data_IF_329532117757
#
_entry.id   IF_329532117757
#
_cell.length_a   1.000
_cell.length_b   1.000
_cell.length_c   1.000
_cell.angle_alpha   90.00
_cell.angle_beta   90.00
_cell.angle_gamma   90.00
#
_symmetry.space_group_name_H-M   'P 1'
#
loop_
_entity.id
_entity.type
_entity.pdbx_description
1 polymer ?
#
# COMPACT_ATOMS: atom_id res chain seq x y z
N UNK A 1 7.35 -27.67 38.48
CA UNK A 1 8.25 -26.77 39.05
C UNK A 1 7.75 -25.59 37.56
N UNK A 2 7.85 -24.53 38.09
CA UNK A 2 7.63 -23.27 37.24
C UNK A 2 8.94 -22.99 36.33
N UNK A 3 8.48 -23.23 35.08
CA UNK A 3 9.56 -23.22 33.76
C UNK A 3 10.35 -21.62 34.24
N UNK A 4 11.26 -21.77 33.94
CA UNK A 4 11.99 -20.40 33.09
C UNK A 4 11.38 -19.41 33.19
N UNK A 5 11.06 -17.98 33.64
CA UNK A 5 11.06 -16.97 32.84
C UNK A 5 11.96 -16.39 31.86
N UNK A 6 11.41 -16.78 30.48
CA UNK A 6 11.12 -16.72 29.07
C UNK A 6 12.16 -14.67 29.38
N UNK A 7 13.88 -14.98 28.67
CA UNK A 7 14.58 -13.73 28.81
C UNK A 7 13.95 -12.81 27.78
N UNK A 8 13.94 -11.19 28.15
CA UNK A 8 13.13 -10.88 27.17
C UNK A 8 13.69 -10.75 25.85
N UNK A 9 15.17 -11.41 25.28
CA UNK A 9 15.53 -11.27 23.92
C UNK A 9 14.58 -12.82 23.63
N UNK A 10 14.22 -13.74 23.91
CA UNK A 10 13.65 -14.83 22.82
C UNK A 10 12.09 -14.79 23.01
N UNK A 11 11.66 -13.37 23.89
CA UNK A 11 10.18 -13.23 23.57
C UNK A 11 9.93 -12.10 22.50
N UNK A 12 10.83 -11.24 22.33
CA UNK A 12 10.63 -10.24 21.05
C UNK A 12 10.97 -11.47 19.86
N UNK A 13 12.07 -12.23 19.97
CA UNK A 13 12.39 -13.34 18.98
C UNK A 13 10.78 -14.04 18.50
N UNK A 14 10.04 -14.40 19.34
CA UNK A 14 8.86 -15.04 19.12
C UNK A 14 8.07 -14.61 18.73
N UNK A 15 7.63 -13.15 19.00
CA UNK A 15 7.32 -12.16 18.72
C UNK A 15 7.32 -11.42 17.55
N UNK A 16 8.04 -11.46 16.96
CA UNK A 16 9.00 -11.29 15.83
C UNK A 16 8.25 -12.49 15.04
N UNK A 17 8.55 -13.76 14.80
CA UNK A 17 8.29 -14.64 13.88
C UNK A 17 6.46 -14.91 14.13
N UNK A 18 5.87 -14.33 15.11
CA UNK A 18 4.44 -14.58 15.02
C UNK A 18 3.82 -12.98 14.15
N UNK A 19 4.40 -11.73 14.41
CA UNK A 19 4.01 -10.90 13.29
C UNK A 19 4.59 -11.18 11.74
N UNK A 20 5.50 -11.45 11.57
CA UNK A 20 5.97 -12.42 9.87
C UNK A 20 5.06 -13.02 9.48
N UNK A 21 4.60 -14.21 10.56
CA UNK A 21 3.31 -15.16 9.77
C UNK A 21 2.22 -14.27 9.53
N UNK A 22 1.69 -13.61 10.55
CA UNK A 22 0.51 -13.08 11.21
C UNK A 22 0.55 -11.80 9.45
N UNK A 23 0.87 -11.37 9.13
CA UNK A 23 1.54 -9.97 8.12
C UNK A 23 1.29 -10.81 6.80
N UNK A 24 2.36 -12.08 6.36
CA UNK A 24 1.95 -12.79 5.45
C UNK A 24 0.65 -13.35 5.01
N UNK A 25 -0.15 -14.21 6.78
CA UNK A 25 -1.58 -14.41 6.21
C UNK A 25 -2.93 -13.82 5.66
N UNK A 26 -2.60 -12.55 6.15
CA UNK A 26 -3.47 -11.43 5.63
C UNK A 26 -3.02 -10.90 4.36
N UNK A 27 -1.96 -10.60 4.19
CA UNK A 27 -1.87 -10.22 2.62
C UNK A 27 -2.31 -11.69 1.65
N UNK A 28 -1.50 -12.65 1.94
CA UNK A 28 -1.88 -13.80 1.24
C UNK A 28 -3.60 -14.00 0.91
N UNK A 29 -4.27 -13.90 2.18
CA UNK A 29 -5.49 -13.86 2.59
C UNK A 29 -6.23 -12.93 1.48
N UNK A 30 -5.92 -11.89 1.66
CA UNK A 30 -6.36 -10.69 0.86
C UNK A 30 -6.31 -10.69 -0.45
N UNK A 31 -5.29 -11.15 -1.02
CA UNK A 31 -4.83 -11.68 -2.30
C UNK A 31 -5.62 -12.85 -2.90
N UNK A 32 -5.53 -13.29 -2.53
CA UNK A 32 -7.03 -14.47 -3.07
C UNK A 32 -8.11 -14.33 -2.56
N UNK A 33 -8.71 -13.97 -1.89
CA UNK A 33 -9.87 -12.93 -1.76
C UNK A 33 -10.23 -11.70 -3.41
N UNK A 34 -9.25 -11.37 -3.03
CA UNK A 34 -9.39 -10.60 -4.73
C UNK A 34 -9.56 -11.16 -5.78
N UNK A 35 -8.50 -11.76 -6.00
CA UNK A 35 -8.66 -12.96 -7.38
C UNK A 35 -9.80 -13.66 -7.11
N UNK A 36 -10.57 -14.06 -5.77
CA UNK A 36 -11.94 -14.81 -6.14
C UNK A 36 -12.76 -14.14 -6.62
N UNK A 37 -12.43 -12.68 -6.27
CA UNK A 37 -13.57 -11.95 -6.60
C UNK A 37 -13.82 -11.16 -8.21
N UNK A 38 -12.35 -11.16 -8.61
CA UNK A 38 -12.47 -11.16 -9.99
C UNK A 38 -12.11 -12.27 -11.02
N UNK A 39 -12.39 -13.33 -10.53
CA UNK A 39 -12.16 -14.30 -11.66
C UNK A 39 -13.37 -15.35 -11.09
N UNK A 40 -14.28 -15.31 -10.40
CA UNK A 40 -14.87 -16.23 -9.69
C UNK A 40 -16.40 -16.72 -10.64
N UNK A 41 -16.79 -17.34 -11.30
CA UNK A 41 -17.69 -18.07 -11.65
C UNK A 41 -18.43 -17.63 -10.99
N UNK A 42 -20.43 -17.63 -10.98
CA UNK A 42 -21.46 -17.58 -10.05
C UNK A 42 -21.81 -18.87 -8.75
N UNK A 43 -20.80 -19.76 -9.16
CA UNK A 43 -20.71 -21.01 -8.32
C UNK A 43 -19.56 -21.05 -7.30
N UNK A 44 -18.71 -20.19 -7.35
CA UNK A 44 -17.66 -20.18 -5.91
C UNK A 44 -17.97 -19.10 -4.83
N UNK A 45 -19.63 -19.29 -4.82
CA UNK A 45 -19.50 -17.80 -3.58
C UNK A 45 -19.37 -18.81 -2.11
N UNK A 46 -19.29 -19.96 -2.46
CA UNK A 46 -18.82 -20.21 -0.83
C UNK A 46 -17.43 -20.11 -0.37
N UNK A 47 -16.31 -20.65 -1.70
CA UNK A 47 -14.97 -20.72 -1.55
C UNK A 47 -14.62 -18.78 -1.45
N UNK A 48 -15.63 -17.73 -2.10
CA UNK A 48 -15.22 -16.43 -1.92
C UNK A 48 -15.99 -15.82 -0.37
N UNK A 49 -16.55 -16.61 0.01
CA UNK A 49 -16.99 -16.39 1.19
C UNK A 49 -16.65 -16.72 2.58
N UNK A 50 -15.45 -17.67 2.28
CA UNK A 50 -14.50 -18.33 3.05
C UNK A 50 -13.16 -17.50 3.38
N UNK A 51 -12.73 -17.16 2.09
CA UNK A 51 -11.61 -16.12 2.33
C UNK A 51 -11.87 -14.96 2.50
N UNK A 52 -13.19 -14.27 2.52
CA UNK A 52 -13.71 -12.99 2.86
C UNK A 52 -13.73 -13.13 4.41
N UNK A 53 -13.89 -14.26 5.16
CA UNK A 53 -14.02 -14.25 6.32
C UNK A 53 -12.41 -14.38 6.54
N UNK A 54 -11.59 -15.48 6.10
CA UNK A 54 -10.34 -15.40 6.74
C UNK A 54 -9.20 -14.04 5.76
N UNK A 55 -9.39 -12.95 5.36
CA UNK A 55 -9.28 -11.59 5.51
C UNK A 55 -9.33 -10.78 6.27
N UNK A 56 -10.82 -11.27 6.96
CA UNK A 56 -10.85 -9.97 7.66
C UNK A 56 -10.31 -10.55 9.40
N UNK A 57 -10.82 -12.18 9.59
CA UNK A 57 -9.72 -12.74 10.50
C UNK A 57 -8.86 -12.08 10.64
N UNK A 58 -7.83 -12.26 9.59
CA UNK A 58 -6.31 -12.13 9.62
C UNK A 58 -5.83 -10.31 9.59
N UNK A 59 -6.95 -9.84 9.13
CA UNK A 59 -6.77 -8.39 9.38
C UNK A 59 -6.70 -7.78 10.85
N UNK A 60 -8.06 -8.06 11.95
CA UNK A 60 -8.87 -8.30 13.37
C UNK A 60 -6.90 -9.07 13.85
N UNK A 61 -6.27 -9.90 13.71
CA UNK A 61 -5.39 -10.49 14.17
C UNK A 61 -3.96 -9.85 14.33
N UNK A 62 -3.44 -9.16 12.75
CA UNK A 62 -2.47 -8.30 12.66
C UNK A 62 -2.58 -6.75 13.30
N UNK A 63 -3.77 -6.19 13.27
CA UNK A 63 -4.32 -5.53 13.44
C UNK A 63 -4.14 -5.14 15.71
N UNK A 64 -4.29 -6.27 16.01
CA UNK A 64 -4.82 -6.34 17.62
C UNK A 64 -3.20 -6.67 17.77
N UNK A 65 -2.27 -7.57 17.23
CA UNK A 65 -1.18 -7.53 17.42
C UNK A 65 -0.11 -6.64 17.57
N UNK A 66 -0.27 -6.75 16.29
CA UNK A 66 0.74 -5.27 16.66
C UNK A 66 0.48 -3.93 17.25
N UNK A 67 -0.54 -3.65 17.76
CA UNK A 67 -0.93 -2.10 18.55
C UNK A 67 -0.12 -3.64 19.96
N UNK A 68 0.40 -4.56 20.29
CA UNK A 68 0.66 -5.20 21.75
C UNK A 68 1.80 -5.49 21.40
N UNK A 69 2.28 -5.88 20.00
CA UNK A 69 3.68 -6.08 20.15
C UNK A 69 4.61 -4.65 20.16
N UNK A 70 3.77 -3.31 19.73
CA UNK A 70 4.80 -1.89 20.07
C UNK A 70 4.88 -1.35 20.90
N UNK A 71 3.54 -1.68 21.95
CA UNK A 71 3.38 -1.47 23.67
C UNK A 71 4.66 -2.10 24.16
N UNK A 72 4.57 -3.63 24.08
CA UNK A 72 5.56 -4.23 24.60
C UNK A 72 7.18 -4.23 24.27
N UNK A 73 7.38 -3.63 22.82
CA UNK A 73 8.77 -3.61 22.40
C UNK A 73 8.57 -1.80 21.68
N UNK A 74 8.47 -0.80 22.78
CA UNK A 74 8.48 0.50 21.49
C UNK A 74 9.62 0.91 21.52
N UNK A 75 10.70 0.96 21.81
CA UNK A 75 11.93 1.30 21.29
C UNK A 75 12.78 0.13 20.54
N UNK A 76 12.20 -1.22 19.80
CA UNK A 76 13.05 -2.24 19.30
C UNK A 76 12.57 -1.73 17.43
N UNK A 77 13.57 -1.41 16.71
CA UNK A 77 13.51 -1.60 15.48
C UNK A 77 13.10 -2.89 14.79
N UNK A 78 12.37 -2.46 13.56
CA UNK A 78 11.45 -3.27 13.24
C UNK A 78 12.68 -4.15 12.25
N UNK A 79 13.52 -5.45 11.74
CA UNK A 79 13.97 -5.92 11.39
C UNK A 79 13.48 -5.79 9.93
N UNK A 80 14.89 -5.42 8.76
CA UNK A 80 14.37 -4.88 7.32
C UNK A 80 13.32 -5.76 6.57
N UNK A 81 13.81 -6.94 6.99
CA UNK A 81 12.82 -7.88 5.88
C UNK A 81 11.15 -8.05 6.33
N UNK A 82 11.03 -7.65 8.27
CA UNK A 82 10.13 -7.75 8.54
C UNK A 82 9.49 -6.48 8.10
N UNK A 83 10.05 -5.37 8.24
CA UNK A 83 9.49 -4.16 7.81
C UNK A 83 8.71 -4.07 6.12
N UNK A 84 9.41 -4.61 5.59
CA UNK A 84 9.04 -5.41 4.11
C UNK A 84 7.25 -5.50 4.27
N UNK A 85 7.70 -6.96 4.68
CA UNK A 85 6.40 -7.78 5.00
C UNK A 85 5.75 -6.61 5.77
N UNK A 86 5.56 -5.65 6.35
CA UNK A 86 4.56 -5.44 7.16
C UNK A 86 4.41 -4.01 6.36
N UNK A 87 5.53 -3.38 5.32
CA UNK A 87 4.71 -2.42 4.16
C UNK A 87 4.01 -3.10 3.38
N UNK A 88 4.39 -4.27 2.79
CA UNK A 88 3.30 -4.97 1.55
C UNK A 88 2.35 -5.37 2.28
N UNK A 89 1.89 -5.74 3.37
CA UNK A 89 0.69 -6.15 4.02
C UNK A 89 -0.31 -4.96 4.17
N UNK A 90 0.57 -3.48 4.94
CA UNK A 90 -0.45 -2.46 5.02
C UNK A 90 -0.32 -1.82 3.61
N UNK A 91 -0.17 -1.51 3.05
CA UNK A 91 -0.70 -0.80 1.65
C UNK A 91 -1.71 -2.05 0.44
N UNK A 92 -1.40 -3.34 0.82
CA UNK A 92 -2.21 -4.22 0.08
C UNK A 92 -3.95 -3.77 1.45
N UNK A 93 -4.02 -4.05 2.40
CA UNK A 93 -5.00 -3.52 3.33
C UNK A 93 -5.40 -2.00 2.91
N UNK A 94 -4.29 -0.98 2.76
CA UNK A 94 -4.85 0.20 2.36
C UNK A 94 -5.49 0.06 0.66
N UNK A 95 -4.94 -0.39 0.01
CA UNK A 95 -5.41 -0.57 -1.56
C UNK A 95 -6.92 -1.02 -1.50
N UNK A 96 -7.02 -2.24 -1.51
CA UNK A 96 -8.07 -2.72 -1.13
C UNK A 96 -9.25 -2.85 0.11
N UNK A 97 -8.98 -2.55 1.46
CA UNK A 97 -10.00 -1.98 2.14
C UNK A 97 -10.06 -0.64 2.51
N UNK A 98 -8.83 0.11 2.31
CA UNK A 98 -9.03 1.54 2.12
C UNK A 98 -8.88 1.70 4.41
N UNK A 99 -8.21 1.10 4.82
CA UNK A 99 -7.88 0.95 6.26
C UNK A 99 -6.57 1.07 6.09
N UNK A 100 -6.13 2.24 7.36
CA UNK A 100 -4.48 1.80 7.71
C UNK A 100 -4.99 1.03 8.88
N UNK A 101 -4.08 -0.29 8.63
CA UNK A 101 -4.64 -1.28 9.61
C UNK A 101 -3.25 -1.10 11.12
N UNK A 102 -2.25 -0.23 10.95
CA UNK A 102 -1.28 -0.28 12.13
C UNK A 102 -1.71 1.03 12.90
N UNK A 103 -2.87 1.57 12.02
CA UNK A 103 -3.12 2.96 13.11
C UNK A 103 -4.21 2.40 13.80
N UNK A 104 -3.80 3.27 15.10
CA UNK A 104 -4.82 2.79 16.38
C UNK A 104 -6.63 2.88 16.01
N UNK A 105 -6.98 3.84 14.92
CA UNK A 105 -8.51 3.89 14.61
C UNK A 105 -8.57 3.38 13.16
N UNK A 106 -7.95 2.51 12.86
CA UNK A 106 -8.09 2.17 11.53
C UNK A 106 -8.01 3.25 10.04
N UNK A 107 -7.71 5.15 10.24
CA UNK A 107 -7.68 5.61 9.56
C UNK A 107 -6.22 6.23 9.29
N UNK A 108 -6.07 6.15 7.72
CA UNK A 108 -5.05 6.68 7.55
C UNK A 108 -4.65 8.44 7.56
N UNK A 109 -3.31 8.82 8.31
CA UNK A 109 -3.50 10.39 8.67
C UNK A 109 -3.25 11.01 7.47
N UNK A 110 -4.11 11.60 6.72
CA UNK A 110 -4.78 12.33 5.38
C UNK A 110 -3.82 13.93 6.27
N UNK A 111 -3.48 14.41 7.11
CA UNK A 111 -3.00 15.75 7.79
C UNK A 111 -1.13 15.36 7.09
N UNK A 112 -0.52 14.56 7.23
CA UNK A 112 1.07 13.60 7.24
C UNK A 112 1.06 13.99 5.24
N UNK A 113 0.15 13.35 4.97
CA UNK A 113 0.30 13.15 3.69
C UNK A 113 0.32 14.67 2.67
N UNK A 114 -0.85 16.04 3.37
CA UNK A 114 -0.34 17.15 3.32
C UNK A 114 0.72 17.72 3.26
N UNK A 115 1.56 18.04 4.50
CA UNK A 115 2.51 18.34 5.06
C UNK A 115 3.57 18.04 4.26
N UNK A 116 3.72 16.55 3.41
CA UNK A 116 4.75 16.18 2.77
C UNK A 116 4.36 16.80 1.65
N UNK A 117 3.24 16.95 1.20
CA UNK A 117 2.94 17.43 -0.50
C UNK A 117 3.78 19.17 -0.81
N UNK A 118 3.09 19.81 0.91
CA UNK A 118 3.25 20.78 1.15
C UNK A 118 5.14 21.13 1.28
N UNK A 119 5.68 20.18 1.72
CA UNK A 119 6.98 20.52 1.95
C UNK A 119 7.71 19.79 0.45
N UNK A 120 7.71 19.38 0.10
CA UNK A 120 7.97 18.95 -1.29
C UNK A 120 7.60 20.06 -2.53
N UNK A 121 6.69 20.51 -2.66
CA UNK A 121 6.24 22.29 -3.29
C UNK A 121 6.99 23.13 -2.86
N UNK A 122 7.39 23.38 -1.47
CA UNK A 122 8.08 24.57 -1.19
C UNK A 122 9.70 24.26 -1.71
N UNK A 123 10.27 22.56 -1.17
CA UNK A 123 11.29 22.70 -1.72
C UNK A 123 11.98 22.60 -3.19
N UNK A 124 11.02 22.55 -4.31
CA UNK A 124 10.66 22.54 -5.61
C UNK A 124 11.00 23.77 -5.87
N UNK A 125 10.32 25.17 -4.84
CA UNK A 125 10.06 26.24 -5.25
C UNK A 125 8.93 26.91 -5.97
N UNK A 126 8.28 25.61 -6.31
CA UNK A 126 6.54 26.00 -7.20
C UNK A 126 5.70 25.81 -6.54
N UNK A 127 4.49 26.65 -6.39
CA UNK A 127 2.85 26.95 -5.85
C UNK A 127 2.02 25.66 -6.77
N UNK A 128 2.06 24.98 -7.26
CA UNK A 128 1.69 23.63 -7.51
C UNK A 128 2.58 22.95 -9.08
N UNK A 129 1.97 21.40 -9.10
CA UNK A 129 2.44 20.74 -10.12
C UNK A 129 1.91 21.04 -11.34
N UNK A 130 1.38 21.63 -11.32
CA UNK A 130 0.86 22.46 -13.11
C UNK A 130 0.84 24.28 -12.40
N UNK A 131 2.14 24.28 -13.13
CA UNK A 131 2.47 26.24 -12.47
C UNK A 131 1.61 26.89 -13.25
N UNK A 132 0.95 27.90 -13.19
CA UNK A 132 -0.12 28.97 -13.75
C UNK A 132 -1.31 28.48 -14.19
N UNK A 133 -1.85 27.41 -13.47
CA UNK A 133 -3.29 26.80 -14.09
C UNK A 133 -4.11 26.64 -12.87
N UNK A 134 -3.77 27.15 -11.91
CA UNK A 134 -4.71 27.46 -10.75
C UNK A 134 -5.48 27.83 -10.16
N UNK A 135 -5.67 29.16 -11.32
CA UNK A 135 -6.99 29.62 -11.51
C UNK A 135 -8.15 28.72 -12.50
N UNK A 136 -7.80 27.53 -13.38
CA UNK A 136 -8.41 26.65 -14.14
C UNK A 136 -9.40 25.78 -13.41
N UNK A 137 -8.52 25.35 -11.99
CA UNK A 137 -9.20 24.66 -11.39
C UNK A 137 -10.05 25.53 -10.32
N UNK A 138 -11.01 25.75 -11.04
CA UNK A 138 -11.78 26.32 -9.92
C UNK A 138 -12.80 25.55 -8.62
N UNK A 139 -13.01 26.20 -7.72
CA UNK A 139 -13.06 25.93 -6.29
C UNK A 139 -14.47 25.09 -6.22
N UNK A 140 -15.08 24.81 -7.62
CA UNK A 140 -16.56 23.74 -7.92
C UNK A 140 -15.96 22.30 -8.12
N UNK A 141 -16.47 21.51 -7.36
CA UNK A 141 -16.50 19.73 -7.89
C UNK A 141 -16.29 19.80 -9.32
N UNK A 142 -15.62 18.60 -9.65
CA UNK A 142 -16.19 18.62 -11.22
C UNK A 142 -17.57 17.96 -11.43
N UNK A 143 -18.07 16.96 -10.27
CA UNK A 143 -19.27 16.24 -10.03
C UNK A 143 -19.84 17.41 -9.20
N UNK A 144 -21.71 16.64 -9.25
CA UNK A 144 -22.70 17.15 -8.71
C UNK A 144 -22.83 16.38 -7.71
N UNK A 145 -22.99 16.39 -6.21
CA UNK A 145 -23.00 15.87 -5.53
C UNK A 145 -23.94 14.52 -5.33
N UNK A 146 -24.98 14.49 -6.04
CA UNK A 146 -25.86 12.96 -6.89
C UNK A 146 -24.74 12.29 -7.93
N UNK A 147 -23.78 12.45 -8.56
CA UNK A 147 -23.14 11.88 -9.32
C UNK A 147 -21.71 11.35 -8.80
N UNK A 148 -21.33 12.56 -7.65
CA UNK A 148 -20.17 11.91 -6.20
C UNK A 148 -20.64 10.82 -5.72
N UNK A 149 -21.94 10.72 -5.01
CA UNK A 149 -22.61 10.05 -4.11
C UNK A 149 -22.44 8.45 -4.89
N UNK A 150 -23.43 8.32 -6.05
CA UNK A 150 -23.37 7.35 -7.21
C UNK A 150 -21.58 6.75 -7.39
N UNK A 151 -20.47 7.57 -7.29
CA UNK A 151 -19.32 7.06 -7.97
C UNK A 151 -18.75 6.27 -6.80
N UNK A 152 -19.11 7.05 -5.77
CA UNK A 152 -18.59 6.57 -4.37
C UNK A 152 -19.30 4.92 -3.82
N UNK A 153 -20.49 4.68 -3.94
CA UNK A 153 -21.43 3.86 -4.05
C UNK A 153 -20.73 2.69 -5.25
N UNK A 154 -20.68 2.91 -6.37
CA UNK A 154 -20.11 2.29 -7.27
C UNK A 154 -18.46 1.77 -7.33
N UNK A 155 -17.45 2.72 -6.37
CA UNK A 155 -16.24 2.20 -5.75
C UNK A 155 -16.63 1.21 -4.85
N UNK A 156 -17.36 1.39 -3.59
CA UNK A 156 -17.55 0.58 -2.49
C UNK A 156 -17.90 -0.74 -2.86
N UNK A 157 -18.60 -1.02 -4.01
CA UNK A 157 -19.29 -2.11 -4.78
C UNK A 157 -18.35 -2.87 -5.66
N UNK A 158 -17.09 -2.27 -6.31
CA UNK A 158 -15.88 -2.61 -7.20
C UNK A 158 -15.06 -3.35 -6.37
N UNK A 159 -15.03 -2.75 -5.22
CA UNK A 159 -13.96 -3.30 -3.93
C UNK A 159 -14.99 -4.48 -3.13
N UNK A 160 -15.92 -5.03 -3.27
CA UNK A 160 -16.56 -5.72 -2.71
C UNK A 160 -17.00 -5.68 -1.60
N UNK A 161 -16.76 -4.19 -1.24
CA UNK A 161 -18.04 -3.96 0.14
C UNK A 161 -18.63 -4.80 0.59
N UNK A 162 -18.63 -4.98 1.58
CA UNK A 162 -20.51 -5.40 2.44
C UNK A 162 -20.29 -4.99 3.60
N UNK A 163 -21.96 -5.52 4.07
CA UNK A 163 -22.07 -4.95 5.83
C UNK A 163 -21.17 -5.81 6.54
N UNK A 164 -20.97 -7.13 6.43
CA UNK A 164 -19.92 -7.49 7.24
C UNK A 164 -18.35 -7.47 6.97
N UNK A 165 -17.84 -7.10 5.66
CA UNK A 165 -16.44 -6.78 5.39
C UNK A 165 -16.06 -5.58 6.07
N UNK A 166 -14.81 -5.76 6.81
CA UNK A 166 -13.95 -4.68 7.42
C UNK A 166 -13.47 -3.16 6.54
N UNK A 167 -14.16 -2.43 6.41
CA UNK A 167 -13.74 -1.52 5.51
C UNK A 167 -13.62 0.00 5.65
N UNK A 168 -12.82 1.29 5.25
CA UNK A 168 -12.30 2.16 6.16
C UNK A 168 -12.55 3.50 5.39
N UNK A 169 -12.24 4.50 5.04
CA UNK A 169 -12.32 5.66 4.86
C UNK A 169 -10.98 6.53 3.84
N UNK A 170 -9.95 5.33 3.38
CA UNK A 170 -8.66 5.77 3.27
C UNK A 170 -9.01 5.59 1.60
N UNK A 171 -8.08 6.51 0.56
CA UNK A 171 -8.17 6.57 -0.34
C UNK A 171 -6.89 6.49 -1.58
N UNK A 172 -7.23 6.07 -2.89
CA UNK A 172 -5.82 5.53 -3.61
C UNK A 172 -4.48 7.02 -3.23
N UNK A 173 -4.77 8.25 -3.09
CA UNK A 173 -4.02 8.67 -2.49
C UNK A 173 -2.70 8.49 -1.36
N UNK A 174 -3.84 7.52 -0.21
CA UNK A 174 -3.17 7.01 1.01
C UNK A 174 -2.25 5.96 1.04
N UNK A 175 -2.99 4.97 -0.27
CA UNK A 175 -2.67 4.07 -0.95
C UNK A 175 -1.03 3.98 -1.72
N UNK A 176 -1.16 5.30 -2.12
CA UNK A 176 0.04 5.63 -3.54
C UNK A 176 1.03 6.38 -2.40
N UNK A 177 1.07 6.62 -1.37
CA UNK A 177 2.43 6.86 -0.09
C UNK A 177 2.46 5.32 0.11
N UNK A 178 1.68 4.89 0.61
CA UNK A 178 3.02 3.36 0.99
C UNK A 178 3.04 2.79 -0.16
N UNK A 179 2.73 2.84 -1.48
CA UNK A 179 3.45 2.31 -2.41
C UNK A 179 4.60 2.83 -2.48
N UNK A 180 4.83 3.83 -2.77
CA UNK A 180 6.27 4.57 -3.33
C UNK A 180 7.06 4.08 -1.95
N UNK A 181 6.58 4.14 -0.38
CA UNK A 181 7.55 3.77 0.39
C UNK A 181 8.38 2.01 0.57
N UNK A 182 7.63 1.55 0.03
CA UNK A 182 7.52 -0.47 -0.22
C UNK A 182 8.28 -0.01 -1.09
N UNK A 183 8.12 0.54 -2.31
CA UNK A 183 9.23 0.41 -3.34
C UNK A 183 10.82 0.68 -3.54
N UNK A 184 10.66 2.21 -2.51
CA UNK A 184 12.01 2.38 -1.37
C UNK A 184 12.29 1.83 -0.88
N UNK A 185 12.26 0.89 0.03
CA UNK A 185 12.59 -0.45 0.85
C UNK A 185 13.13 -1.65 0.11
N UNK A 186 11.96 -1.99 -1.20
CA UNK A 186 12.71 -3.07 -2.03
C UNK A 186 13.47 -2.61 -2.94
N UNK A 187 13.93 -1.46 -3.20
CA UNK A 187 15.16 -1.30 -4.29
C UNK A 187 16.52 -1.32 -3.29
N UNK A 188 16.38 -1.22 -1.91
CA UNK A 188 17.30 -1.03 -0.66
C UNK A 188 17.42 -2.40 -1.09
N UNK A 189 17.06 -3.45 -1.47
CA UNK A 189 17.51 -4.70 -1.50
C UNK A 189 18.66 -5.00 -3.17
N UNK A 190 19.28 -3.93 -3.51
CA UNK A 190 20.06 -3.76 -4.61
C UNK A 190 19.03 -4.13 -6.10
N UNK A 191 17.98 -3.63 -6.20
CA UNK A 191 17.12 -4.35 -6.89
C UNK A 191 17.05 -2.62 -7.74
N UNK A 192 17.26 -2.26 -8.56
CA UNK A 192 16.89 -1.24 -9.95
C UNK A 192 15.22 -0.79 -9.94
N UNK A 193 15.28 0.61 -10.00
CA UNK A 193 13.36 0.72 -10.26
C UNK A 193 13.78 0.86 -11.56
N UNK A 194 13.13 0.06 -12.32
CA UNK A 194 12.94 0.10 -13.97
C UNK A 194 11.52 0.67 -14.33
N UNK A 195 11.63 1.11 -15.83
CA UNK A 195 10.47 1.49 -16.37
C UNK A 195 9.35 1.10 -16.25
N UNK A 196 8.91 -0.04 -15.90
CA UNK A 196 7.97 -1.04 -15.71
C UNK A 196 7.17 -0.21 -14.00
N UNK A 197 7.99 -0.01 -13.27
CA UNK A 197 7.83 0.42 -11.85
C UNK A 197 7.08 2.15 -12.50
N UNK A 198 8.28 2.82 -12.97
CA UNK A 198 7.86 4.31 -12.83
C UNK A 198 6.26 4.04 -13.87
N UNK A 199 6.31 3.72 -14.81
CA UNK A 199 4.76 3.36 -15.55
C UNK A 199 3.55 3.25 -14.85
N UNK A 200 3.98 1.82 -14.23
CA UNK A 200 2.99 1.68 -12.49
C UNK A 200 3.01 3.07 -12.03
N UNK A 201 4.02 3.21 -11.15
CA UNK A 201 3.76 4.25 -10.26
C UNK A 201 2.78 5.54 -10.50
N UNK A 202 3.23 6.20 -12.02
CA UNK A 202 2.36 7.20 -12.91
C UNK A 202 1.44 6.93 -12.56
N UNK A 203 1.08 5.60 -13.45
CA UNK A 203 -0.58 5.18 -13.68
C UNK A 203 -1.28 5.20 -12.63
N UNK A 204 -0.38 5.25 -11.33
CA UNK A 204 -1.19 4.76 -9.77
C UNK A 204 -1.06 6.72 -9.49
N UNK A 205 -0.60 7.40 -9.11
CA UNK A 205 -0.32 8.71 -9.13
C UNK A 205 -1.74 9.63 -10.24
N UNK A 206 -2.56 8.84 -11.44
CA UNK A 206 -3.44 9.18 -12.05
C UNK A 206 -4.99 8.86 -11.90
N UNK A 207 -4.80 7.07 -11.50
CA UNK A 207 -5.70 6.63 -11.06
C UNK A 207 -6.38 7.83 -9.35
N UNK A 208 -5.31 7.70 -8.77
CA UNK A 208 -5.64 8.22 -7.37
C UNK A 208 -6.03 9.66 -7.43
N UNK A 209 -5.87 10.47 -8.40
CA UNK A 209 -6.47 11.93 -8.66
C UNK A 209 -7.63 11.64 -9.33
N UNK A 210 -7.66 10.42 -9.95
CA UNK A 210 -8.92 10.45 -10.49
C UNK A 210 -10.49 9.81 -9.89
N UNK A 211 -9.95 9.13 -8.76
CA UNK A 211 -10.97 8.47 -7.72
C UNK A 211 -10.86 9.85 -6.72
N UNK A 212 -9.97 10.67 -5.96
CA UNK A 212 -10.06 12.09 -5.72
C UNK A 212 -10.75 13.32 -6.45
N UNK A 213 -10.93 13.27 -7.49
CA UNK A 213 -11.98 13.90 -7.90
C UNK A 213 -13.41 13.78 -8.03
N UNK A 214 -13.64 12.62 -8.65
CA UNK A 214 -14.60 11.40 -8.39
C UNK A 214 -15.45 11.15 -6.98
N UNK A 215 -14.59 11.33 -5.91
CA UNK A 215 -15.25 11.48 -4.93
C UNK A 215 -15.65 12.57 -4.42
N UNK A 216 -15.25 13.80 -4.89
CA UNK A 216 -15.25 14.94 -4.50
C UNK A 216 -14.31 16.12 -4.50
N UNK A 217 -13.35 16.10 -4.56
CA UNK A 217 -12.37 16.79 -4.34
C UNK A 217 -12.42 18.10 -5.05
N UNK A 218 -11.85 19.00 -5.15
CA UNK A 218 -11.69 20.29 -5.87
C UNK A 218 -10.29 20.55 -5.67
N UNK A 219 -10.38 21.92 -6.81
CA UNK A 219 -9.38 22.60 -6.77
C UNK A 219 -7.90 21.19 -7.03
N UNK A 220 -7.09 21.97 -7.40
CA UNK A 220 -5.46 21.63 -7.73
C UNK A 220 -4.93 20.49 -6.99
N UNK A 221 -5.57 20.45 -5.20
CA UNK A 221 -4.70 19.73 -4.07
C UNK A 221 -4.94 18.44 -4.42
N UNK A 222 -6.03 17.80 -4.83
CA UNK A 222 -5.30 16.30 -5.31
C UNK A 222 -4.66 16.04 -6.29
N UNK A 223 -4.05 16.83 -7.31
CA UNK A 223 -3.20 16.31 -8.34
C UNK A 223 -1.62 17.08 -7.16
N UNK A 224 -2.07 18.10 -6.47
CA UNK A 224 -0.51 17.99 -5.99
C UNK A 224 -0.39 16.99 -4.93
N UNK A 225 -1.42 16.68 -4.29
CA UNK A 225 -1.37 15.13 -3.36
C UNK A 225 -0.35 13.74 -3.89
N UNK A 226 -1.37 13.67 -5.28
CA UNK A 226 -0.80 12.88 -6.21
C UNK A 226 0.69 12.62 -6.88
N UNK A 227 1.13 14.28 -7.11
CA UNK A 227 2.36 14.44 -8.12
C UNK A 227 3.24 14.88 -7.57
N UNK A 228 3.05 15.14 -6.08
CA UNK A 228 4.76 15.89 -5.46
C UNK A 228 5.35 14.51 -4.69
N UNK A 229 5.99 14.16 -6.14
CA UNK A 229 6.87 13.04 -5.82
C UNK A 229 8.46 13.51 -6.40
N UNK A 230 9.36 12.73 -6.76
CA UNK A 230 10.60 12.85 -7.02
C UNK A 230 11.47 13.85 -6.47
N UNK A 231 13.31 13.81 -7.26
CA UNK A 231 14.43 14.30 -6.72
C UNK A 231 14.28 15.85 -5.98
N UNK A 232 14.34 16.15 -4.89
CA UNK A 232 14.59 17.21 -4.64
C UNK A 232 15.88 17.52 -4.09
N UNK A 233 16.56 18.85 -4.20
CA UNK A 233 17.76 19.24 -3.42
C UNK A 233 17.50 19.28 -2.16
N UNK A 234 18.64 18.39 -1.06
CA UNK A 234 18.65 18.33 0.49
C UNK A 234 19.55 19.29 0.77
N UNK A 235 19.50 20.73 1.78
CA UNK A 235 20.58 21.32 1.88
C UNK A 235 20.48 20.63 3.64
N UNK A 236 21.65 21.42 4.22
CA UNK A 236 22.02 21.25 5.51
C UNK A 236 20.20 21.72 6.63
N UNK A 237 20.01 22.17 6.16
CA UNK A 237 18.63 23.39 7.28
C UNK A 237 17.77 22.05 7.32
N UNK A 238 17.27 21.56 5.50
CA UNK A 238 16.40 20.23 5.21
C UNK A 238 16.45 19.28 6.17
N UNK A 239 17.86 18.75 5.84
CA UNK A 239 18.67 17.52 6.11
C UNK A 239 17.71 17.27 7.68
N UNK A 240 18.01 17.87 8.56
CA UNK A 240 17.27 18.28 10.02
C UNK A 240 15.87 17.98 9.83
N UNK A 241 14.93 17.98 9.11
CA UNK A 241 13.54 17.98 9.23
C UNK A 241 12.76 17.11 8.46
N UNK A 242 13.65 16.25 7.65
CA UNK A 242 13.40 15.68 6.65
C UNK A 242 13.15 14.41 7.07
N UNK A 243 12.11 13.57 7.16
CA UNK A 243 12.06 12.14 7.66
C UNK A 243 12.84 11.19 6.93
N UNK A 244 13.42 9.62 8.20
CA UNK A 244 14.12 8.97 7.12
C UNK A 244 13.58 8.83 5.67
N UNK A 245 11.74 8.21 5.87
CA UNK A 245 11.28 7.75 4.82
C UNK A 245 11.66 8.59 3.59
N UNK A 246 11.17 10.18 3.88
CA UNK A 246 11.50 10.67 2.94
C UNK A 246 13.17 11.03 2.09
N UNK A 247 14.25 10.70 3.29
CA UNK A 247 15.32 10.63 3.00
C UNK A 247 15.70 9.65 1.37
N UNK A 248 15.40 8.52 2.53
CA UNK A 248 15.33 6.94 1.82
C UNK A 248 14.72 7.00 0.07
N UNK A 249 13.11 7.91 0.10
CA UNK A 249 12.75 8.27 -1.22
C UNK A 249 13.68 9.50 -2.29
N UNK A 250 14.20 10.11 -1.63
CA UNK A 250 15.29 11.17 -2.43
C UNK A 250 16.28 10.50 -2.63
N UNK A 251 16.90 9.74 -2.09
CA UNK A 251 17.94 8.93 -2.34
C UNK A 251 17.79 7.67 -3.47
N UNK A 252 16.38 6.90 -3.34
CA UNK A 252 16.22 6.01 -3.83
C UNK A 252 15.63 7.02 -6.02
N UNK A 253 15.74 7.98 -5.79
CA UNK A 253 15.16 8.72 -7.37
C UNK A 253 16.65 9.36 -7.64
N UNK A 254 17.94 9.63 -6.75
CA UNK A 254 18.69 10.32 -6.92
C UNK A 254 19.92 9.26 -7.75
N UNK A 255 19.63 7.63 -7.87
CA UNK A 255 20.51 6.45 -8.14
C UNK A 255 21.56 6.97 -8.34
N UNK A 256 22.23 6.13 -9.13
CA UNK A 256 23.67 6.56 -9.42
C UNK A 256 23.53 7.80 -10.30
N UNK A 257 22.91 8.09 -11.21
CA UNK A 257 23.71 8.55 -12.95
C UNK A 257 22.16 9.87 -13.20
N UNK A 258 21.02 9.72 -12.04
CA UNK A 258 19.86 10.38 -12.36
C UNK A 258 19.15 9.98 -13.32
N UNK A 259 19.40 9.52 -14.44
CA UNK A 259 18.42 8.97 -15.14
C UNK A 259 16.90 8.42 -14.74
N UNK A 260 16.52 7.42 -13.62
CA UNK A 260 15.86 7.71 -13.04
C UNK A 260 14.98 8.46 -12.98
N UNK A 261 15.65 9.65 -12.34
CA UNK A 261 14.58 10.95 -11.67
C UNK A 261 14.30 11.18 -13.17
N UNK A 262 15.38 11.45 -14.73
CA UNK A 262 14.69 12.01 -15.61
C UNK A 262 14.06 11.02 -16.63
N UNK A 263 13.39 10.18 -16.40
CA UNK A 263 12.84 9.12 -16.75
C UNK A 263 11.40 9.21 -15.77
N UNK A 264 11.23 9.61 -14.55
CA UNK A 264 10.20 9.62 -13.95
C UNK A 264 9.86 11.06 -13.99
N UNK A 265 10.54 11.67 -13.99
CA UNK A 265 10.21 13.63 -14.37
C UNK A 265 8.97 13.44 -15.78
N UNK A 266 9.87 12.81 -16.71
CA UNK A 266 9.15 12.77 -18.08
C UNK A 266 7.94 11.85 -18.25
N UNK A 267 7.97 11.08 -17.69
CA UNK A 267 6.47 10.11 -17.77
C UNK A 267 5.30 10.85 -16.88
N UNK A 268 6.38 11.70 -15.59
CA UNK A 268 5.30 12.15 -14.82
C UNK A 268 4.64 13.37 -15.62
N UNK A 269 5.12 14.25 -15.89
CA UNK A 269 5.13 15.16 -17.00
C UNK A 269 3.82 15.07 -18.35
N UNK A 270 4.19 13.68 -18.37
CA UNK A 270 3.54 13.25 -19.93
C UNK A 270 2.05 13.32 -19.47
N UNK A 271 2.03 12.30 -18.17
CA UNK A 271 0.50 12.14 -17.37
C UNK A 271 -0.07 13.14 -16.97
N UNK A 272 0.72 13.81 -16.23
CA UNK A 272 0.30 15.52 -15.88
C UNK A 272 -0.44 16.13 -17.38
N UNK A 273 0.04 16.07 -18.37
CA UNK A 273 -0.63 17.08 -20.22
C UNK A 273 -1.69 15.60 -20.20
N UNK A 274 -1.56 14.99 -20.00
CA UNK A 274 -2.94 14.80 -20.02
C UNK A 274 -4.28 14.73 -19.07
N UNK A 275 -3.80 14.58 -17.78
CA UNK A 275 -4.97 15.10 -16.83
C UNK A 275 -5.17 16.55 -17.21
N UNK A 276 -4.63 17.84 -17.76
CA UNK A 276 -4.80 19.17 -17.72
C UNK A 276 -5.43 19.30 -18.59
N UNK A 277 -6.97 20.13 -17.75
CA UNK A 277 -8.30 20.30 -17.95
C UNK A 277 -8.31 20.91 -19.44
N UNK A 278 -9.14 21.06 -20.48
CA UNK A 278 -8.66 21.28 -21.07
C UNK A 278 -9.54 22.96 -21.20
N UNK A 279 -9.39 23.74 -21.83
CA UNK A 279 -9.80 25.31 -21.87
C UNK A 279 -11.29 24.70 -22.69
N UNK A 280 -12.62 25.41 -22.14
CA UNK A 280 -13.78 25.28 -22.76
C UNK A 280 -14.80 23.39 -23.11
N UNK A 281 -14.00 22.95 -22.03
CA UNK A 281 -14.73 21.40 -21.98
C UNK A 281 -15.27 21.44 -20.40
N UNK A 282 -16.51 20.97 -20.41
CA UNK A 282 -17.01 20.94 -19.06
C UNK A 282 -16.40 20.07 -17.93
N UNK A 283 -15.68 20.06 -16.47
CA UNK A 283 -14.99 19.49 -16.21
C UNK A 283 -15.61 17.86 -15.37
N UNK A 284 -16.38 17.38 -15.97
CA UNK A 284 -17.34 16.14 -15.99
C UNK A 284 -16.85 15.90 -16.94
N UNK A 285 -17.20 15.90 -18.11
CA UNK A 285 -17.05 15.64 -19.48
C UNK A 285 -15.42 15.32 -19.46
N UNK A 286 -14.83 15.81 -19.62
CA UNK A 286 -13.13 16.06 -18.78
C UNK A 286 -12.52 14.81 -18.26
N UNK A 287 -13.07 14.38 -16.85
CA UNK A 287 -12.68 13.94 -15.80
C UNK A 287 -13.57 12.65 -17.04
N UNK A 288 -14.57 12.01 -17.03
CA UNK A 288 -16.04 11.06 -17.85
C UNK A 288 -14.66 10.63 -19.24
N UNK A 289 -13.88 11.16 -19.73
CA UNK A 289 -13.26 11.01 -20.91
C UNK A 289 -11.89 10.54 -20.29
N UNK A 290 -11.25 11.36 -19.64
CA UNK A 290 -10.34 10.70 -18.80
C UNK A 290 -10.09 9.50 -18.23
N UNK A 291 -11.13 9.37 -17.66
CA UNK A 291 -11.27 7.70 -16.99
C UNK A 291 -11.54 6.77 -17.70
N UNK A 292 -11.90 7.02 -19.26
CA UNK A 292 -12.46 5.92 -20.26
C UNK A 292 -11.25 5.51 -21.17
N UNK A 293 -10.03 6.59 -20.83
CA UNK A 293 -8.85 6.15 -21.11
C UNK A 293 -8.00 5.41 -20.34
N UNK A 294 -7.73 5.91 -19.32
CA UNK A 294 -7.52 5.16 -18.33
C UNK A 294 -8.10 4.01 -17.29
N UNK A 295 -8.42 2.87 -17.51
CA UNK A 295 -8.93 1.87 -17.09
C UNK A 295 -8.86 1.68 -15.69
N UNK A 296 -9.18 1.57 -14.36
CA UNK A 296 -9.07 1.26 -13.21
C UNK A 296 -8.95 -0.37 -13.40
N UNK A 297 -9.32 -1.15 -13.82
CA UNK A 297 -9.48 -2.55 -14.12
C UNK A 297 -8.48 -3.23 -14.53
N UNK A 298 -8.01 -2.32 -15.84
CA UNK A 298 -6.07 -2.50 -16.39
C UNK A 298 -5.16 -2.14 -15.13
N UNK A 299 -5.18 -1.22 -14.88
CA UNK A 299 -4.41 -0.44 -13.46
C UNK A 299 -4.24 -1.51 -12.51
N UNK A 300 -5.50 -1.76 -11.68
CA UNK A 300 -5.78 -3.21 -10.78
C UNK A 300 -4.91 -4.14 -10.73
N UNK A 301 -5.28 -4.90 -12.25
CA UNK A 301 -4.80 -5.82 -12.65
C UNK A 301 -3.31 -6.10 -12.54
N UNK A 302 -2.75 -4.72 -13.71
CA UNK A 302 -1.08 -4.82 -13.37
C UNK A 302 -0.99 -4.53 -11.65
N UNK A 303 -1.05 -4.03 -10.95
CA UNK A 303 -0.95 -3.67 -9.35
C UNK A 303 -0.93 -5.08 -9.00
N UNK A 304 -1.88 -5.85 -8.75
CA UNK A 304 -2.27 -6.68 -8.09
C UNK A 304 -1.42 -7.53 -8.22
N UNK A 305 -0.89 -8.24 -10.28
CA UNK A 305 0.17 -9.09 -10.54
C UNK A 305 1.25 -8.33 -9.77
N UNK A 306 1.93 -7.05 -9.64
CA UNK A 306 3.14 -6.98 -9.18
C UNK A 306 3.07 -7.04 -7.73
N UNK A 307 2.05 -6.98 -6.93
CA UNK A 307 2.15 -7.50 -5.61
C UNK A 307 2.18 -8.70 -5.13
N UNK A 308 1.54 -9.76 -6.03
CA UNK A 308 1.55 -11.26 -5.99
C UNK A 308 2.75 -11.59 -6.05
N UNK A 309 3.87 -11.01 -7.47
CA UNK A 309 4.69 -11.35 -7.31
C UNK A 309 5.78 -10.78 -6.61
N UNK A 310 5.61 -9.57 -5.81
CA UNK A 310 6.35 -9.47 -4.46
C UNK A 310 6.26 -10.12 -3.49
N UNK A 311 4.81 -11.15 -3.18
CA UNK A 311 4.61 -12.04 -2.12
C UNK A 311 5.12 -13.02 -2.59
N UNK A 312 5.51 -13.42 -3.37
CA UNK A 312 5.77 -14.68 -3.91
C UNK A 312 7.41 -14.55 -3.41
N UNK A 313 8.24 -13.48 -3.87
CA UNK A 313 9.28 -13.44 -3.76
C UNK A 313 10.26 -13.40 -2.73
N UNK A 314 8.92 -13.05 -1.22
CA UNK A 314 9.52 -12.90 -0.09
C UNK A 314 9.59 -14.33 0.53
N UNK A 315 10.56 -14.90 1.53
CA UNK A 315 10.48 -15.91 2.04
C UNK A 315 9.94 -16.45 3.32
N UNK A 316 8.77 -17.95 2.88
CA UNK A 316 7.61 -18.21 3.49
C UNK A 316 8.28 -18.30 4.71
N UNK A 317 7.26 -17.31 6.20
CA UNK A 317 7.41 -17.44 7.23
C UNK A 317 7.69 -18.86 7.57
N UNK A 318 8.25 -18.83 9.50
CA UNK A 318 8.53 -19.92 9.78
C UNK A 318 7.50 -20.62 10.20
N UNK A 319 6.25 -19.88 10.66
CA UNK A 319 5.12 -20.50 11.01
C UNK A 319 4.42 -21.54 10.28
N UNK A 320 4.42 -20.41 8.99
CA UNK A 320 3.96 -20.65 7.86
C UNK A 320 3.87 -22.25 7.42
N UNK A 321 5.48 -22.43 7.09
CA UNK A 321 6.22 -23.36 7.12
C UNK A 321 6.36 -24.81 8.09
N UNK A 322 5.95 -24.25 9.35
CA UNK A 322 5.88 -25.74 10.04
C UNK A 322 3.85 -25.82 9.95
N UNK A 323 3.52 -25.08 9.75
CA UNK A 323 1.30 -25.61 9.44
C UNK A 323 1.37 -26.78 8.01
N UNK A 324 2.82 -26.55 7.17
CA UNK A 324 3.08 -27.09 5.94
C UNK A 324 3.65 -28.45 6.21
N UNK A 325 4.42 -28.83 7.88
CA UNK A 325 5.42 -29.99 8.27
C UNK A 325 6.59 -29.73 7.77
N UNK A 326 6.99 -28.33 7.76
CA UNK A 326 8.53 -28.16 6.85
C UNK A 326 9.22 -26.90 7.29
N UNK A 327 10.34 -26.85 7.73
CA UNK A 327 10.97 -26.28 8.37
C UNK A 327 12.48 -25.85 7.37
N UNK A 328 12.94 -24.92 6.84
CA UNK A 328 14.06 -24.59 6.32
C UNK A 328 15.38 -24.42 6.73
N UNK A 329 16.11 -25.76 6.47
CA UNK A 329 17.39 -25.95 7.20
C UNK A 329 17.34 -27.03 7.97
N UNK A 330 15.77 -27.70 8.27
CA UNK A 330 15.72 -28.77 9.28
C UNK A 330 15.50 -29.94 8.06
N UNK A 331 15.57 -31.01 8.99
CA UNK A 331 15.16 -32.60 8.13
C UNK A 331 13.74 -33.38 8.73
N UNK A 332 12.83 -33.85 8.08
CA UNK A 332 11.48 -34.05 8.82
C UNK A 332 11.50 -34.74 9.60
N UNK A 333 12.49 -35.61 10.47
CA UNK A 333 12.20 -35.97 11.78
C UNK A 333 12.67 -34.94 12.45
N UNK A 334 13.32 -34.52 12.63
CA UNK A 334 13.63 -32.95 13.73
C UNK A 334 12.12 -32.31 13.74
N UNK A 335 11.52 -31.87 12.48
CA UNK A 335 10.08 -31.40 12.36
C UNK A 335 9.38 -31.76 13.16
N UNK A 336 9.38 -33.51 13.28
CA UNK A 336 8.09 -34.58 13.73
C UNK A 336 8.32 -34.16 15.10
N UNK A 337 9.79 -34.33 15.71
CA UNK A 337 10.55 -33.81 16.90
C UNK A 337 9.53 -32.57 17.45
N UNK A 338 9.88 -31.12 17.00
CA UNK A 338 9.52 -30.11 17.24
C UNK A 338 7.99 -29.97 17.31
N UNK A 339 7.14 -30.14 16.63
CA UNK A 339 5.76 -30.48 16.51
C UNK A 339 5.27 -31.40 17.70
N UNK A 340 5.87 -32.46 17.67
CA UNK A 340 5.64 -33.28 19.27
C UNK A 340 5.55 -32.45 20.46
N UNK A 341 6.75 -31.92 20.31
CA UNK A 341 7.22 -31.05 21.37
C UNK A 341 6.46 -29.86 21.86
N UNK A 342 6.02 -29.33 20.70
CA UNK A 342 4.60 -28.08 20.64
C UNK A 342 3.01 -28.63 21.09
N UNK A 343 3.47 -29.89 21.28
CA UNK A 343 1.65 -30.62 21.16
C UNK A 343 1.19 -30.77 20.02
N UNK A 344 1.49 -31.08 18.99
CA UNK A 344 0.75 -31.60 17.88
C UNK A 344 1.39 -32.40 17.75
N UNK A 345 0.70 -34.16 17.95
CA UNK A 345 1.06 -35.25 18.14
C UNK A 345 0.25 -36.28 16.65
N UNK A 346 -0.62 -35.35 15.54
CA UNK A 346 -0.95 -36.17 14.71
C UNK A 346 -1.08 -34.95 13.68
N UNK A 347 -0.01 -35.28 12.49
CA UNK A 347 0.14 -34.54 10.92
C UNK A 347 -1.01 -35.38 10.27
N UNK A 348 -2.12 -34.01 10.03
CA UNK A 348 -2.87 -34.51 8.63
C UNK A 348 -2.67 -34.50 7.40
N UNK A 349 -3.22 -35.42 6.63
CA UNK A 349 -2.38 -36.36 5.48
C UNK A 349 -2.21 -35.21 4.17
#
# INVERSE_FOLDING_TARGET
>A
MPSAMESPSERLEVDEIILDYLLWFCTTSLLNERRLQLSSPPSAKLELAEAKRNSNISMNLVHSFFQTFTRLHPHHQIPFSLGLRLRTCRFIVLFLRRIDILSKNFEPDSNLRRQRTFSWLNRRGIPSVLPGQESTFLASTPFSSDVTQKNLEHLYDSLGHSPDAMFGSGTLRDALWEFILLATQYTGQEKAIGEAFIELFVGFMAQAALEAYRTGATGIDALNECFSFGLVEITGDIMASISDDELCLNETWAGEDGEIANLFEEEKMKCLKHLRVTPDVPLQDHYEHLASQVKFEDFEKELLGFMEKLNEAEPIPKLAQLEQGKLDGYDDEEIKEVLQYAGIRDVWP
#
